data_IF_472148521052
#
_entry.id   IF_472148521052
#
_cell.length_a   1.000
_cell.length_b   1.000
_cell.length_c   1.000
_cell.angle_alpha   90.00
_cell.angle_beta   90.00
_cell.angle_gamma   90.00
#
_symmetry.space_group_name_H-M   'P 1'
#
loop_
_entity.id
_entity.type
_entity.pdbx_description
1 polymer ?
#
# COMPACT_ATOMS: atom_id res chain seq x y z
N UNK A 1 0.14 -5.84 18.86
CA UNK A 1 -0.01 -4.43 19.79
C UNK A 1 -0.29 -5.19 21.06
N UNK A 2 -0.83 -6.34 21.39
CA UNK A 2 -0.67 -6.56 23.04
C UNK A 2 1.30 -6.63 24.02
N UNK A 3 2.14 -6.91 22.55
CA UNK A 3 2.75 -6.84 23.49
C UNK A 3 3.70 -5.44 23.66
N UNK A 4 3.21 -4.62 22.76
CA UNK A 4 3.59 -3.34 23.01
C UNK A 4 3.13 -2.53 24.41
N UNK A 5 2.14 -3.24 24.72
CA UNK A 5 0.92 -2.81 25.72
C UNK A 5 1.39 -3.14 27.22
N UNK A 6 1.87 -4.87 27.12
CA UNK A 6 2.81 -5.29 27.96
C UNK A 6 4.09 -4.44 28.28
N UNK A 7 4.51 -3.56 27.80
CA UNK A 7 5.85 -3.21 27.88
C UNK A 7 5.44 -1.87 27.92
N UNK A 8 4.26 -1.64 28.52
CA UNK A 8 3.90 -0.05 28.89
C UNK A 8 4.20 1.28 27.69
N UNK A 9 3.48 0.33 26.75
CA UNK A 9 3.12 1.63 25.63
C UNK A 9 1.63 1.61 25.75
N UNK A 10 1.36 3.04 25.16
CA UNK A 10 -0.49 3.12 25.23
C UNK A 10 -0.70 3.23 23.76
N UNK A 11 -1.56 2.71 23.39
CA UNK A 11 -2.22 2.49 21.81
C UNK A 11 -3.56 4.10 22.22
N UNK A 12 -3.17 4.73 21.21
CA UNK A 12 -4.55 5.67 21.08
C UNK A 12 -4.96 5.92 19.99
N UNK A 13 -6.24 5.49 19.02
CA UNK A 13 -6.70 5.49 17.64
C UNK A 13 -7.57 6.43 18.22
N UNK A 14 -7.09 7.46 17.28
CA UNK A 14 -8.36 8.82 17.27
C UNK A 14 -7.37 9.48 16.12
N UNK A 15 -8.04 10.57 15.28
CA UNK A 15 -8.05 11.35 14.34
C UNK A 15 -7.28 12.41 15.14
N UNK A 16 -5.85 12.45 14.45
CA UNK A 16 -4.69 13.76 14.80
C UNK A 16 -4.49 14.54 14.10
N UNK A 17 -5.01 15.48 14.37
CA UNK A 17 -4.01 16.93 13.80
C UNK A 17 -3.36 17.68 14.35
N UNK A 18 -3.09 19.15 14.27
CA UNK A 18 -2.33 20.14 14.67
C UNK A 18 -2.12 20.11 16.34
N UNK A 19 -3.77 20.34 16.67
CA UNK A 19 -3.67 20.50 17.84
C UNK A 19 -3.58 19.19 18.74
N UNK A 20 -3.63 18.22 18.54
CA UNK A 20 -2.98 16.88 19.04
C UNK A 20 -1.46 16.29 18.68
N UNK A 21 -0.88 17.12 17.96
CA UNK A 21 0.85 16.85 18.08
C UNK A 21 0.94 18.40 18.90
N UNK A 22 0.74 19.31 18.97
CA UNK A 22 1.02 20.36 20.25
C UNK A 22 1.01 19.83 21.27
N UNK A 23 0.25 19.27 21.98
CA UNK A 23 -0.57 18.62 22.69
C UNK A 23 0.66 17.57 23.52
N UNK A 24 1.16 16.48 22.23
CA UNK A 24 1.93 14.89 22.16
C UNK A 24 3.76 16.01 22.55
N UNK A 25 4.03 17.50 21.90
CA UNK A 25 5.20 17.89 21.97
C UNK A 25 5.58 18.50 23.26
N UNK A 26 4.15 18.94 24.14
CA UNK A 26 4.45 19.47 25.52
C UNK A 26 4.50 18.52 26.40
N UNK A 27 4.08 17.20 26.27
CA UNK A 27 4.01 16.33 26.91
C UNK A 27 4.81 15.02 26.96
N UNK A 28 5.87 15.28 25.55
CA UNK A 28 6.98 14.10 25.76
C UNK A 28 8.00 14.20 25.35
N UNK A 29 9.03 13.89 25.94
CA UNK A 29 10.76 14.70 24.91
C UNK A 29 10.69 13.82 23.55
N UNK A 30 10.34 13.37 22.86
CA UNK A 30 10.53 13.00 21.41
C UNK A 30 8.84 12.33 21.12
N UNK A 31 8.67 13.33 19.87
CA UNK A 31 7.39 12.76 18.98
C UNK A 31 8.00 12.55 17.55
N UNK A 32 7.72 11.21 16.82
CA UNK A 32 7.54 11.08 15.52
C UNK A 32 6.71 11.08 15.23
N UNK A 33 6.42 11.92 13.94
CA UNK A 33 5.26 12.19 12.74
C UNK A 33 5.40 10.73 11.62
N UNK A 34 4.66 10.14 11.74
CA UNK A 34 4.88 8.98 10.69
C UNK A 34 3.54 8.97 9.93
N UNK A 35 2.76 10.07 9.28
CA UNK A 35 1.14 10.81 8.22
C UNK A 35 1.37 10.20 6.95
N UNK A 36 2.39 9.69 6.80
CA UNK A 36 2.41 9.15 5.03
C UNK A 36 2.13 10.47 4.07
N UNK A 37 1.22 10.25 3.42
CA UNK A 37 0.57 11.96 2.90
C UNK A 37 -0.65 12.79 3.29
N UNK A 38 -0.51 12.37 4.84
CA UNK A 38 -1.56 13.23 5.69
C UNK A 38 -1.73 15.28 5.30
N UNK A 39 -2.37 15.77 6.11
CA UNK A 39 -2.16 17.01 6.05
C UNK A 39 -1.37 17.43 6.35
N UNK A 40 -1.44 16.77 8.44
CA UNK A 40 -0.13 16.97 8.97
C UNK A 40 1.15 16.84 8.38
N UNK A 41 1.55 16.09 7.67
CA UNK A 41 3.01 16.35 6.94
C UNK A 41 2.90 17.50 5.54
N UNK A 42 1.91 18.50 5.45
CA UNK A 42 2.54 19.55 4.64
C UNK A 42 2.64 20.98 5.88
N UNK A 43 3.06 20.78 7.15
CA UNK A 43 3.48 21.51 7.99
C UNK A 43 5.16 21.51 7.97
N UNK A 44 5.19 20.50 7.48
CA UNK A 44 7.19 19.82 7.32
C UNK A 44 7.22 20.98 5.73
N UNK A 45 8.45 21.61 5.63
CA UNK A 45 8.09 22.21 4.13
C UNK A 45 9.00 20.83 3.11
N UNK A 46 8.65 20.51 2.11
CA UNK A 46 9.47 19.77 1.15
C UNK A 46 10.67 20.71 1.06
N UNK A 47 12.01 19.97 1.76
CA UNK A 47 13.03 20.35 0.83
C UNK A 47 13.98 20.07 -0.04
N UNK A 48 13.94 21.03 -0.69
CA UNK A 48 14.11 20.63 -2.64
C UNK A 48 15.33 20.61 -3.05
N UNK A 49 16.16 20.31 -2.07
CA UNK A 49 17.36 20.26 -2.62
C UNK A 49 17.85 18.53 -2.22
N UNK A 50 17.24 18.13 -1.36
CA UNK A 50 16.79 17.07 -1.18
C UNK A 50 16.33 15.76 -1.81
N UNK A 51 14.90 16.56 -2.19
CA UNK A 51 14.12 15.54 -3.07
C UNK A 51 14.28 16.32 -4.64
N UNK A 52 14.84 15.21 -4.94
CA UNK A 52 15.13 14.73 -6.61
C UNK A 52 14.42 14.51 -7.86
N UNK A 53 13.49 13.88 -7.37
CA UNK A 53 12.34 13.60 -7.69
C UNK A 53 11.29 14.74 -7.91
N UNK A 54 10.82 15.54 -8.48
CA UNK A 54 9.43 16.26 -8.87
C UNK A 54 8.30 15.20 -9.39
N UNK A 55 8.53 14.28 -10.21
CA UNK A 55 7.37 13.23 -10.36
C UNK A 55 7.23 12.34 -9.78
N UNK A 56 5.90 11.43 -10.17
CA UNK A 56 5.82 10.01 -9.45
C UNK A 56 6.81 9.14 -10.50
N UNK A 57 7.21 8.40 -9.50
CA UNK A 57 8.43 7.01 -9.60
C UNK A 57 7.57 5.86 -10.46
N UNK A 58 6.40 5.60 -9.31
CA UNK A 58 5.39 4.75 -9.86
C UNK A 58 4.37 5.06 -9.79
N UNK A 59 3.39 4.09 -11.03
CA UNK A 59 1.73 3.97 -10.27
C UNK A 59 1.04 3.08 -9.40
N UNK A 60 0.84 3.20 -8.27
CA UNK A 60 0.36 2.24 -7.18
C UNK A 60 -0.83 1.76 -7.19
N UNK A 61 -0.94 0.56 -6.96
CA UNK A 61 -2.48 0.04 -7.00
C UNK A 61 -2.23 -1.30 -5.73
N UNK A 62 -3.23 -1.31 -5.36
CA UNK A 62 -2.62 -2.32 -3.98
C UNK A 62 -4.51 -3.27 -4.00
N UNK A 63 -4.27 -4.81 -3.81
CA UNK A 63 -5.54 -5.49 -3.55
C UNK A 63 -6.02 -6.09 -2.75
N UNK A 64 -6.36 -6.24 -1.35
CA UNK A 64 -6.33 -7.35 -0.53
C UNK A 64 -7.54 -8.82 -0.63
N UNK A 65 -7.11 -9.64 -1.09
CA UNK A 65 -7.64 -11.03 -1.66
C UNK A 65 -7.47 -12.14 -0.13
N UNK A 66 -8.38 -13.17 -0.82
CA UNK A 66 -8.56 -14.30 -0.05
C UNK A 66 -8.86 -15.82 -0.79
N UNK A 67 -8.84 -16.47 -1.02
CA UNK A 67 -8.67 -17.56 -1.50
C UNK A 67 -7.54 -17.98 -2.64
N UNK A 68 -6.13 -17.27 -2.91
CA UNK A 68 -5.22 -16.99 -3.56
C UNK A 68 -5.07 -18.46 -2.65
N UNK A 69 -4.59 -19.48 -4.42
CA UNK A 69 -3.64 -20.75 -4.00
C UNK A 69 -2.11 -20.35 -3.85
N UNK A 70 -1.82 -21.17 -2.14
CA UNK A 70 -0.43 -20.84 -2.24
C UNK A 70 0.75 -21.63 -3.03
N UNK A 71 1.79 -20.84 -2.82
CA UNK A 71 2.79 -21.10 -3.62
C UNK A 71 3.25 -22.63 -2.90
N UNK A 72 3.63 -23.76 -3.39
CA UNK A 72 4.03 -24.99 -2.47
C UNK A 72 5.31 -24.94 -1.72
N UNK A 73 6.09 -24.36 -2.90
CA UNK A 73 7.46 -24.95 -2.59
C UNK A 73 8.43 -23.82 -1.78
N UNK A 74 7.76 -22.57 -1.80
CA UNK A 74 8.54 -21.44 -1.12
C UNK A 74 7.77 -21.01 -0.04
N UNK A 75 8.30 -19.54 0.24
CA UNK A 75 7.45 -18.48 0.83
C UNK A 75 6.34 -18.13 0.17
N UNK A 76 5.45 -17.84 1.11
CA UNK A 76 3.91 -16.77 0.79
C UNK A 76 4.22 -15.38 -0.14
N UNK A 77 5.32 -15.53 0.36
CA UNK A 77 5.84 -13.75 -1.19
C UNK A 77 6.49 -14.39 -2.08
N UNK A 78 5.59 -13.45 -3.15
CA UNK A 78 6.53 -13.32 -4.46
C UNK A 78 6.71 -12.35 -5.08
N UNK A 79 7.46 -12.04 -5.88
CA UNK A 79 8.15 -10.93 -6.18
C UNK A 79 8.03 -11.31 -7.94
N UNK A 80 8.00 -10.31 -8.38
CA UNK A 80 7.92 -10.44 -10.20
C UNK A 80 8.11 -8.92 -10.68
N UNK A 81 9.27 -8.65 -11.38
CA UNK A 81 9.56 -7.96 -12.46
C UNK A 81 9.68 -8.22 -13.51
N UNK A 82 8.43 -7.09 -14.26
CA UNK A 82 8.26 -7.11 -15.48
C UNK A 82 8.72 -6.05 -16.42
N UNK A 83 9.98 -6.06 -17.19
CA UNK A 83 10.78 -5.68 -17.68
C UNK A 83 10.10 -4.39 -18.72
N UNK A 84 10.08 -3.08 -18.40
CA UNK A 84 9.43 -1.79 -18.66
C UNK A 84 8.00 -1.85 -18.17
N UNK A 85 7.35 -2.41 -17.75
CA UNK A 85 5.64 -2.49 -17.26
C UNK A 85 6.23 -2.00 -16.23
N UNK A 86 6.76 -3.03 -15.11
CA UNK A 86 6.40 -2.50 -13.66
C UNK A 86 6.93 -3.59 -12.90
N UNK A 87 5.96 -3.75 -12.05
CA UNK A 87 6.89 -4.74 -10.51
C UNK A 87 5.70 -5.54 -9.93
N UNK A 88 5.34 -6.78 -9.57
CA UNK A 88 4.15 -7.79 -9.15
C UNK A 88 4.36 -7.90 -7.68
N UNK A 89 4.14 -7.99 -6.43
CA UNK A 89 4.20 -8.12 -5.24
C UNK A 89 3.07 -9.00 -5.12
N UNK A 90 3.39 -9.99 -4.16
CA UNK A 90 2.31 -10.57 -3.08
C UNK A 90 2.57 -11.47 -2.08
N UNK A 91 1.88 -11.12 -0.98
CA UNK A 91 2.76 -11.12 0.16
C UNK A 91 1.73 -11.23 1.19
N UNK A 92 1.55 -12.60 2.39
CA UNK A 92 0.48 -12.65 3.42
C UNK A 92 0.22 -11.00 4.16
N UNK A 93 -1.16 -10.77 4.80
CA UNK A 93 -1.44 -9.59 5.66
C UNK A 93 -2.38 -10.48 6.04
N UNK A 94 -2.87 -9.30 7.15
CA UNK A 94 -4.37 -9.90 7.92
C UNK A 94 -5.09 -8.56 8.09
N UNK A 95 -6.55 -8.86 7.78
CA UNK A 95 -7.34 -7.33 7.99
C UNK A 95 -8.09 -8.08 8.95
N UNK A 96 -9.26 -7.02 9.00
CA UNK A 96 -10.36 -7.12 10.51
C UNK A 96 -11.23 -8.51 9.89
N UNK A 97 -11.23 -8.75 8.75
CA UNK A 97 -11.93 -10.01 8.29
C UNK A 97 -10.89 -11.41 8.61
N UNK A 98 -10.08 -11.23 8.70
CA UNK A 98 -8.74 -12.35 8.74
C UNK A 98 -7.64 -12.35 8.02
N UNK A 99 -6.83 -13.27 7.88
CA UNK A 99 -5.55 -13.60 7.30
C UNK A 99 -5.96 -13.42 5.94
N UNK A 100 -5.07 -13.11 4.63
CA UNK A 100 -5.15 -12.63 3.52
C UNK A 100 -4.27 -12.66 2.88
N UNK A 101 -3.96 -12.67 1.31
CA UNK A 101 -2.94 -11.68 0.78
C UNK A 101 -2.73 -10.22 0.07
N UNK A 102 -2.06 -9.71 -0.24
CA UNK A 102 -1.96 -8.63 -0.80
C UNK A 102 -1.27 -8.60 -2.18
N UNK A 103 -2.32 -8.38 -3.06
CA UNK A 103 -1.22 -8.08 -4.65
C UNK A 103 -0.75 -6.34 -4.73
N UNK A 104 0.41 -6.34 -5.21
CA UNK A 104 0.97 -4.83 -5.28
C UNK A 104 1.45 -4.98 -6.22
N UNK A 105 0.51 -3.30 -6.91
CA UNK A 105 1.66 -3.06 -8.73
C UNK A 105 1.67 -2.13 -8.33
N UNK A 106 3.42 -2.37 -8.81
CA UNK A 106 3.83 -1.06 -8.91
C UNK A 106 4.43 -0.44 -10.98
N UNK A 107 3.59 0.00 -11.43
CA UNK A 107 3.76 0.47 -12.60
C UNK A 107 4.41 1.53 -12.81
N UNK A 108 5.14 1.23 -14.39
CA UNK A 108 5.92 2.81 -14.78
C UNK A 108 4.69 3.73 -14.82
N UNK A 109 4.67 4.58 -14.70
CA UNK A 109 4.05 5.35 -14.73
C UNK A 109 3.50 6.18 -16.47
N UNK A 110 2.38 6.00 -17.03
CA UNK A 110 2.21 6.21 -17.96
C UNK A 110 2.04 4.76 -19.13
N UNK A 111 2.87 3.83 -18.27
CA UNK A 111 3.05 2.70 -18.76
C UNK A 111 1.15 1.74 -18.78
N UNK A 112 1.66 0.48 -19.29
CA UNK A 112 0.12 -0.19 -19.05
C UNK A 112 -0.14 -0.91 -17.42
N UNK A 113 0.11 -0.77 -16.75
CA UNK A 113 -0.07 -0.94 -15.69
C UNK A 113 -0.34 0.20 -14.51
N UNK A 114 -0.48 1.60 -15.31
CA UNK A 114 -0.67 2.63 -15.09
C UNK A 114 -2.61 2.66 -15.66
N UNK A 115 -3.30 2.09 -15.06
CA UNK A 115 -4.55 1.85 -15.46
C UNK A 115 -5.49 2.45 -14.45
N UNK A 116 -5.24 2.54 -13.47
CA UNK A 116 -6.27 2.89 -12.21
C UNK A 116 -7.37 3.72 -12.22
N UNK A 117 -7.16 5.16 -13.44
CA UNK A 117 -7.66 6.15 -13.23
C UNK A 117 -9.48 5.90 -13.15
N UNK A 118 -10.15 5.16 -13.79
CA UNK A 118 -11.00 4.95 -14.48
C UNK A 118 -12.00 4.08 -13.48
N UNK A 119 -11.15 3.27 -12.52
CA UNK A 119 -11.63 2.18 -11.97
C UNK A 119 -12.13 3.10 -10.41
N UNK A 120 -13.13 2.30 -10.39
CA UNK A 120 -14.58 3.02 -9.24
C UNK A 120 -15.22 1.94 -7.87
N UNK A 121 -14.98 0.85 -8.86
CA UNK A 121 -15.60 0.05 -7.61
C UNK A 121 -14.55 -0.95 -7.21
N UNK A 122 -14.37 -1.52 -5.66
CA UNK A 122 -13.41 -2.26 -5.49
C UNK A 122 -13.60 -3.81 -6.57
N UNK A 123 -14.96 -4.17 -7.28
CA UNK A 123 -14.85 -5.07 -8.06
C UNK A 123 -14.40 -4.69 -9.41
N UNK A 124 -14.59 -3.40 -9.92
CA UNK A 124 -13.53 -3.34 -10.86
C UNK A 124 -12.31 -3.20 -10.50
N UNK A 125 -11.57 -2.72 -9.49
CA UNK A 125 -10.19 -3.14 -8.71
C UNK A 125 -9.31 -4.48 -9.08
N UNK A 126 -10.40 -5.09 -8.70
CA UNK A 126 -9.83 -6.48 -8.63
C UNK A 126 -10.03 -7.30 -10.11
N UNK A 127 -11.27 -7.08 -10.96
CA UNK A 127 -11.14 -7.41 -12.47
C UNK A 127 -9.66 -6.60 -13.31
N UNK A 128 -9.48 -5.47 -12.89
CA UNK A 128 -8.26 -5.04 -13.42
C UNK A 128 -6.90 -5.77 -13.15
N UNK A 129 -6.77 -6.11 -11.82
CA UNK A 129 -5.83 -6.75 -10.92
C UNK A 129 -5.74 -8.15 -11.87
N UNK A 130 -6.62 -8.21 -12.02
CA UNK A 130 -6.32 -10.29 -12.42
C UNK A 130 -6.28 -9.74 -14.22
N UNK A 131 -6.44 -9.05 -14.49
CA UNK A 131 -6.62 -8.70 -16.30
C UNK A 131 -5.32 -8.50 -16.23
N UNK A 132 -4.36 -7.36 -15.27
CA UNK A 132 -2.95 -7.57 -15.65
C UNK A 132 -2.20 -8.50 -15.32
N UNK A 133 -2.77 -9.61 -14.38
CA UNK A 133 -2.12 -10.65 -14.15
C UNK A 133 -2.39 -11.62 -15.37
N UNK A 134 -3.23 -11.85 -16.33
CA UNK A 134 -3.54 -12.36 -17.02
C UNK A 134 -2.41 -12.11 -18.19
N UNK A 135 -2.70 -10.59 -18.43
CA UNK A 135 -1.47 -10.68 -19.68
C UNK A 135 -0.26 -10.65 -19.39
N UNK A 136 0.48 -10.71 -18.29
CA UNK A 136 1.79 -10.23 -18.16
C UNK A 136 2.33 -11.46 -17.20
N UNK A 137 1.53 -11.80 -15.92
CA UNK A 137 2.32 -12.97 -15.02
C UNK A 137 0.96 -14.26 -14.80
N UNK A 138 0.58 -14.96 -16.19
CA UNK A 138 -0.16 -15.57 -16.24
C UNK A 138 -0.45 -16.98 -14.85
N UNK A 139 0.88 -17.39 -14.68
CA UNK A 139 1.50 -18.15 -13.54
C UNK A 139 1.09 -17.87 -12.30
N UNK A 140 1.39 -16.58 -12.08
CA UNK A 140 0.02 -15.81 -10.87
C UNK A 140 -1.14 -15.62 -10.78
N UNK A 141 -1.54 -15.35 -11.72
CA UNK A 141 -2.81 -15.33 -12.50
C UNK A 141 -3.64 -16.68 -12.27
N UNK A 142 -2.95 -18.06 -12.53
CA UNK A 142 -3.10 -19.23 -12.31
C UNK A 142 -3.84 -19.46 -10.17
N UNK A 143 -2.94 -18.64 -9.53
CA UNK A 143 -3.12 -18.65 -8.40
C UNK A 143 -4.60 -18.00 -7.56
N UNK A 144 -5.11 -17.23 -9.06
CA UNK A 144 -6.07 -16.50 -8.36
C UNK A 144 -7.07 -16.68 -8.77
N UNK A 145 -7.47 -18.03 -9.28
CA UNK A 145 -8.65 -18.27 -10.05
C UNK A 145 -10.17 -18.40 -8.66
N UNK A 146 -9.47 -18.25 -7.80
CA UNK A 146 -10.77 -18.64 -6.47
C UNK A 146 -10.68 -17.32 -5.60
N UNK A 147 -9.99 -15.95 -6.02
CA UNK A 147 -9.55 -14.95 -4.79
C UNK A 147 -11.26 -14.39 -4.77
N UNK A 148 -11.40 -13.54 -4.07
CA UNK A 148 -12.42 -12.63 -3.61
C UNK A 148 -11.52 -11.67 -2.73
N UNK A 149 -12.31 -10.39 -2.90
CA UNK A 149 -11.77 -8.90 -1.64
C UNK A 149 -12.21 -9.44 -0.33
N UNK A 150 -11.69 -8.81 0.44
CA UNK A 150 -11.73 -9.38 1.81
C UNK A 150 -12.64 -8.48 2.89
N UNK A 151 -12.73 -7.15 2.36
CA UNK A 151 -13.60 -6.12 2.70
C UNK A 151 -13.56 -4.96 1.42
N UNK A 152 -14.68 -3.70 2.07
CA UNK A 152 -14.74 -2.86 0.91
C UNK A 152 -13.76 -1.70 0.92
N UNK A 153 -12.79 -1.81 2.01
CA UNK A 153 -11.68 -0.86 1.94
C UNK A 153 -10.57 -1.94 1.66
N UNK A 154 -10.32 -2.89 1.82
CA UNK A 154 -9.62 -3.75 0.83
C UNK A 154 -8.80 -3.46 -0.57
N UNK A 155 -8.84 -2.12 -1.00
CA UNK A 155 -7.81 -1.71 -2.22
C UNK A 155 -7.77 -0.20 -2.05
N UNK A 156 -6.71 0.01 -2.79
CA UNK A 156 -6.38 1.51 -2.68
C UNK A 156 -5.32 1.42 -4.27
N UNK A 157 -4.89 2.65 -4.95
CA UNK A 157 -4.19 3.31 -5.92
C UNK A 157 -3.83 4.65 -5.61
N UNK A 158 -2.93 5.36 -6.50
CA UNK A 158 -2.33 6.08 -6.12
C UNK A 158 -0.95 6.23 -7.05
N UNK A 159 -0.43 7.48 -6.51
CA UNK A 159 1.33 8.04 -7.61
C UNK A 159 1.70 9.28 -6.60
N UNK A 160 2.90 9.33 -6.03
CA UNK A 160 3.14 10.20 -5.67
C UNK A 160 5.05 10.44 -5.88
N UNK A 161 5.53 11.77 -5.89
CA UNK A 161 6.32 12.09 -5.92
C UNK A 161 7.73 11.68 -4.88
N UNK A 162 8.55 10.73 -4.63
CA UNK A 162 9.23 10.86 -3.35
C UNK A 162 9.54 12.30 -3.04
N UNK A 163 9.55 12.47 -1.55
CA UNK A 163 9.53 13.81 -1.33
C UNK A 163 10.75 13.92 0.18
N UNK A 164 11.56 14.79 0.98
CA UNK A 164 12.24 14.61 1.82
C UNK A 164 11.39 15.92 2.35
N UNK A 165 11.32 15.91 3.24
CA UNK A 165 10.62 17.23 4.53
C UNK A 165 11.93 17.27 5.33
N UNK A 166 11.90 18.95 5.37
CA UNK A 166 12.79 19.47 6.70
C UNK A 166 11.40 20.25 8.06
#
# INVERSE_FOLDING_TARGET
>A
MDEFEKRGGTLIIEEAGVETLEKLADTHDLVLVAAGKGDIVRLFERDAEKSFYDKPQRALALTYVKGMTPNADFSRVAFNLIPGVGEYFVFPALTTSGPCEIMVFEGVPGGPMDCWQNVKTPEEHLAKSLEILNTFLPWEADRCKNVTLTDDNGILSGSFAPTVRK
#
